data_IF_728150016937
#
_entry.id   IF_728150016937
#
_cell.length_a   1.000
_cell.length_b   1.000
_cell.length_c   1.000
_cell.angle_alpha   90.00
_cell.angle_beta   90.00
_cell.angle_gamma   90.00
#
_symmetry.space_group_name_H-M   'P 1'
#
loop_
_entity.id
_entity.type
_entity.pdbx_description
1 polymer ?
#
# COMPACT_ATOMS: atom_id res chain seq x y z
N UNK A 1 17.23 -0.15 -4.24
CA UNK A 1 17.34 -0.16 -2.70
C UNK A 1 16.18 0.58 -2.15
N UNK A 2 15.81 -0.03 -0.73
CA UNK A 2 14.14 0.21 -0.43
C UNK A 2 14.50 1.77 0.56
N UNK A 3 13.84 2.45 0.11
CA UNK A 3 13.46 3.84 0.83
C UNK A 3 12.38 4.05 1.62
N UNK A 4 12.64 4.08 2.88
CA UNK A 4 11.44 4.24 3.98
C UNK A 4 11.45 5.59 3.89
N UNK A 5 11.22 6.46 3.74
CA UNK A 5 10.94 7.81 3.90
C UNK A 5 9.79 7.69 2.62
N UNK A 6 10.44 7.49 1.83
CA UNK A 6 8.91 6.99 0.47
C UNK A 6 8.09 6.55 0.62
N UNK A 7 8.32 5.35 1.46
CA UNK A 7 7.22 4.17 1.82
C UNK A 7 6.06 4.87 3.03
N UNK A 8 6.94 5.67 3.94
CA UNK A 8 6.13 6.02 4.68
C UNK A 8 5.37 7.32 4.33
N UNK A 9 5.98 8.20 3.59
CA UNK A 9 5.28 9.47 2.30
C UNK A 9 3.87 8.73 1.98
N UNK A 10 4.31 7.63 1.23
CA UNK A 10 2.77 7.49 0.19
C UNK A 10 1.51 6.41 1.09
N UNK A 11 2.43 5.83 2.61
CA UNK A 11 1.55 5.41 3.05
C UNK A 11 0.47 6.14 3.92
N UNK A 12 1.45 7.89 4.43
CA UNK A 12 0.49 8.65 5.31
C UNK A 12 -0.32 9.41 4.38
N UNK A 13 0.33 9.68 3.23
CA UNK A 13 -1.10 10.05 1.95
C UNK A 13 -2.35 9.54 1.78
N UNK A 14 -2.09 8.24 1.85
CA UNK A 14 -3.03 7.16 1.48
C UNK A 14 -4.17 7.25 2.80
N UNK A 15 -3.67 7.25 3.87
CA UNK A 15 -4.33 7.09 5.11
C UNK A 15 -4.50 8.45 5.58
N UNK A 16 -4.48 9.07 5.11
CA UNK A 16 -4.97 11.13 5.60
C UNK A 16 -6.21 11.03 5.77
N UNK A 17 -6.69 11.49 6.94
CA UNK A 17 -7.87 11.61 7.88
C UNK A 17 -8.64 10.17 7.21
N UNK A 18 -8.01 9.29 7.41
CA UNK A 18 -8.59 8.14 7.76
C UNK A 18 -8.49 7.51 9.40
N UNK A 19 -8.57 6.95 10.21
CA UNK A 19 -8.52 6.39 11.34
C UNK A 19 -7.28 5.39 11.68
N UNK A 20 -6.63 5.93 10.77
CA UNK A 20 -4.68 4.69 11.37
C UNK A 20 -4.11 5.58 11.56
N UNK A 21 -3.71 5.18 13.26
CA UNK A 21 -2.77 5.57 14.15
C UNK A 21 -1.26 5.50 13.54
N UNK A 22 -0.53 6.46 13.88
CA UNK A 22 0.89 6.44 13.48
C UNK A 22 1.45 5.17 13.58
N UNK A 23 1.33 4.88 14.80
CA UNK A 23 2.15 3.26 15.39
C UNK A 23 1.52 2.37 14.50
N UNK A 24 0.73 2.50 13.99
CA UNK A 24 -0.22 1.43 13.07
C UNK A 24 0.95 1.62 11.62
N UNK A 25 0.78 2.93 11.63
CA UNK A 25 1.62 2.92 10.17
C UNK A 25 3.18 2.51 10.25
N UNK A 26 3.77 2.75 11.71
CA UNK A 26 5.07 2.52 11.86
C UNK A 26 5.39 0.92 11.71
N UNK A 27 4.06 0.23 12.43
CA UNK A 27 4.01 -1.28 11.97
C UNK A 27 4.44 -1.80 10.90
N UNK A 28 3.19 -1.07 9.95
CA UNK A 28 2.99 -1.50 8.45
C UNK A 28 4.63 -1.61 7.79
N UNK A 29 5.27 -0.19 7.92
CA UNK A 29 6.32 -0.04 7.46
C UNK A 29 7.39 -1.22 8.16
N UNK A 30 8.16 -1.44 9.24
CA UNK A 30 8.56 -2.04 9.44
C UNK A 30 8.59 -3.99 9.18
N UNK A 31 7.23 -3.90 8.61
CA UNK A 31 6.68 -5.08 8.48
C UNK A 31 7.40 -5.82 7.07
N UNK A 32 6.55 -4.34 6.48
CA UNK A 32 7.43 -4.33 4.74
C UNK A 32 9.08 -3.83 4.52
N UNK A 33 9.14 -3.66 5.59
CA UNK A 33 11.29 -3.39 5.53
C UNK A 33 12.01 -4.88 5.88
N UNK A 34 10.84 -5.74 6.72
CA UNK A 34 11.86 -6.92 6.97
C UNK A 34 11.35 -7.60 5.87
N UNK A 35 9.81 -8.06 4.80
CA UNK A 35 10.27 -8.71 3.87
C UNK A 35 10.65 -8.06 2.87
N UNK A 36 11.08 -7.27 2.73
CA UNK A 36 12.27 -6.56 1.74
C UNK A 36 13.49 -7.28 1.81
N UNK A 37 13.88 -6.90 3.05
CA UNK A 37 15.40 -7.75 3.65
C UNK A 37 15.47 -9.00 3.18
N UNK A 38 14.44 -9.84 3.41
CA UNK A 38 14.50 -10.95 3.38
C UNK A 38 14.09 -11.30 2.19
N UNK A 39 14.13 -10.63 0.97
CA UNK A 39 13.83 -11.05 -0.32
C UNK A 39 15.13 -11.04 -0.77
N UNK A 40 16.26 -9.95 -0.63
CA UNK A 40 17.61 -9.46 -1.08
C UNK A 40 18.13 -8.55 -1.14
N UNK A 41 19.11 -8.04 -1.86
CA UNK A 41 19.74 -7.14 -2.15
C UNK A 41 19.00 -6.15 -3.13
N UNK A 42 18.32 -6.98 -4.60
CA UNK A 42 17.82 -6.19 -5.56
C UNK A 42 16.53 -6.53 -5.64
N UNK A 43 15.42 -5.52 -5.49
CA UNK A 43 14.12 -5.80 -4.88
C UNK A 43 13.65 -4.80 -5.98
N UNK A 44 12.82 -4.89 -6.61
CA UNK A 44 11.77 -4.16 -7.82
C UNK A 44 10.90 -3.36 -7.17
N UNK A 45 10.84 -2.25 -7.14
CA UNK A 45 9.58 -1.14 -6.81
C UNK A 45 8.42 -2.18 -6.84
N UNK A 46 8.02 -2.91 -7.94
CA UNK A 46 7.02 -3.25 -7.95
C UNK A 46 6.31 -4.18 -7.05
N UNK A 47 7.66 -5.00 -6.37
CA UNK A 47 7.65 -5.91 -5.27
C UNK A 47 6.91 -4.91 -3.81
N UNK A 48 7.51 -3.96 -3.74
CA UNK A 48 7.91 -2.94 -2.47
C UNK A 48 5.91 -2.54 -2.52
N UNK A 49 5.39 -1.92 -3.86
CA UNK A 49 4.35 -1.78 -4.26
C UNK A 49 3.07 -2.41 -3.54
N UNK A 50 3.18 -4.05 -4.13
CA UNK A 50 2.33 -5.19 -3.76
C UNK A 50 2.40 -5.26 -2.16
N UNK A 51 3.74 -5.21 -1.39
CA UNK A 51 3.58 -5.03 -0.06
C UNK A 51 2.58 -4.28 0.77
N UNK A 52 2.88 -2.63 0.16
CA UNK A 52 2.05 -1.73 0.56
C UNK A 52 0.67 -1.90 0.60
N UNK A 53 0.15 -2.27 -0.60
CA UNK A 53 -0.90 -2.41 -0.82
C UNK A 53 -1.54 -3.88 -0.13
N UNK A 54 -1.15 -4.72 0.31
CA UNK A 54 -1.65 -5.77 1.00
C UNK A 54 -1.63 -5.28 2.38
N UNK A 55 -0.79 -4.73 3.06
CA UNK A 55 -0.73 -4.03 3.95
C UNK A 55 -2.16 -3.02 4.77
N UNK A 56 -1.93 -2.46 3.56
CA UNK A 56 -3.31 -0.97 3.56
C UNK A 56 -4.61 -2.05 3.15
N UNK A 57 -4.57 -2.64 2.65
CA UNK A 57 -5.83 -3.36 2.49
C UNK A 57 -6.46 -4.28 3.54
N UNK A 58 -5.44 -5.05 4.62
CA UNK A 58 -6.07 -5.56 5.56
C UNK A 58 -5.97 -4.03 6.77
N UNK A 59 -5.77 -3.19 6.41
CA UNK A 59 -5.91 -1.83 7.77
C UNK A 59 -6.78 -1.26 7.13
N UNK A 60 -7.03 -0.60 5.78
CA UNK A 60 -7.96 0.66 5.86
C UNK A 60 -8.59 0.27 4.57
N UNK A 61 -9.77 -0.29 3.76
CA UNK A 61 -9.98 -0.25 2.76
C UNK A 61 -9.76 1.18 1.47
N UNK A 62 -10.65 2.42 2.36
CA UNK A 62 -10.02 3.60 1.42
C UNK A 62 -8.66 3.87 1.62
N UNK A 63 -7.69 4.40 2.14
CA UNK A 63 -6.20 3.94 1.95
C UNK A 63 -5.67 3.33 1.05
N UNK A 64 -6.15 1.75 1.13
CA UNK A 64 -6.05 0.88 0.05
C UNK A 64 -6.32 1.42 -1.56
N UNK A 65 -7.54 1.74 -1.36
CA UNK A 65 -8.15 2.06 -3.01
C UNK A 65 -7.46 3.11 -3.35
N UNK A 66 -6.97 4.16 -2.59
CA UNK A 66 -6.16 5.70 -2.84
C UNK A 66 -4.97 5.12 -3.09
N UNK A 67 -4.12 4.43 -2.47
CA UNK A 67 -2.78 4.10 -2.88
C UNK A 67 -2.97 3.41 -3.97
N UNK A 68 -3.41 2.27 -4.02
CA UNK A 68 -4.12 1.36 -5.35
C UNK A 68 -4.04 2.11 -7.37
N UNK A 69 -4.82 3.74 -6.82
CA UNK A 69 -5.41 4.11 -7.88
C UNK A 69 -4.19 4.94 -8.18
N UNK A 70 -3.43 5.11 -7.73
CA UNK A 70 -2.09 5.59 -7.88
C UNK A 70 -0.92 4.97 -8.49
N UNK A 71 -0.67 3.70 -7.62
CA UNK A 71 0.09 2.85 -7.99
C UNK A 71 0.12 2.25 -9.11
N UNK A 72 -1.47 1.75 -9.26
CA UNK A 72 -1.88 0.78 -10.41
C UNK A 72 -1.94 1.56 -11.80
N UNK A 73 -2.32 2.78 -11.31
CA UNK A 73 -2.32 4.02 -12.99
C UNK A 73 -3.49 3.20 -13.70
N UNK A 74 -5.05 3.33 -13.07
CA UNK A 74 -5.78 2.91 -13.20
C UNK A 74 -6.39 4.02 -14.66
N UNK A 75 -6.46 2.83 -15.39
CA UNK A 75 -6.72 3.71 -17.32
C UNK A 75 -8.36 4.59 -17.30
N UNK A 76 -8.90 4.01 -16.49
CA UNK A 76 -10.72 4.20 -16.74
C UNK A 76 -11.45 3.68 -15.38
N UNK A 77 -12.54 4.07 -15.55
CA UNK A 77 -13.42 4.20 -14.44
C UNK A 77 -13.73 2.63 -14.10
N UNK A 78 -13.66 1.39 -15.28
CA UNK A 78 -14.00 0.22 -14.97
C UNK A 78 -12.77 -0.72 -14.17
N UNK A 79 -11.49 0.02 -14.38
CA UNK A 79 -10.19 -0.75 -13.55
C UNK A 79 -10.28 -0.39 -12.36
N UNK A 80 -11.28 0.84 -11.80
CA UNK A 80 -11.28 1.65 -10.71
C UNK A 80 -12.70 0.79 -9.77
N UNK A 81 -13.54 0.38 -10.64
CA UNK A 81 -14.85 -0.56 -10.22
C UNK A 81 -14.12 -1.83 -10.05
N UNK A 82 -13.46 -2.51 -10.86
CA UNK A 82 -13.36 -4.14 -10.81
C UNK A 82 -12.25 -3.78 -9.18
N UNK A 83 -11.46 -3.19 -9.38
CA UNK A 83 -10.87 -2.92 -7.47
C UNK A 83 -11.83 -2.93 -6.51
N UNK A 84 -12.40 -2.23 -6.54
CA UNK A 84 -13.61 -2.07 -5.25
C UNK A 84 -14.71 -3.39 -5.44
N UNK A 85 -14.71 -3.96 -6.39
CA UNK A 85 -15.65 -4.94 -6.20
C UNK A 85 -14.99 -6.59 -5.95
N UNK A 86 -13.74 -6.39 -6.01
CA UNK A 86 -12.78 -7.29 -5.31
C UNK A 86 -12.49 -7.46 -3.39
N UNK A 87 -12.69 -5.87 -3.15
CA UNK A 87 -13.13 -5.74 -2.04
C UNK A 87 -14.11 -5.90 -1.26
N UNK A 88 -15.27 -6.11 -1.75
CA UNK A 88 -16.42 -5.57 -1.45
C UNK A 88 -17.43 -7.14 -1.51
N UNK A 89 -16.90 -7.99 -2.83
CA UNK A 89 -17.35 -9.07 -2.84
C UNK A 89 -16.74 -10.25 -1.90
N UNK A 90 -16.10 -10.28 -1.04
CA UNK A 90 -14.79 -10.92 -0.56
C UNK A 90 -15.72 -11.04 1.10
#
# INVERSE_FOLDING_TARGET
MFQREKVKSGILKACEKRPVSEEKIEKMINQIENKVRKKGKFVKSDYVGELISRELKKTDKVAYIRFASVYRDFADMSDFKKEIRGLIGK
#
